data_IF_840097772750
#
_entry.id   IF_840097772750
#
_cell.length_a   1.000
_cell.length_b   1.000
_cell.length_c   1.000
_cell.angle_alpha   90.00
_cell.angle_beta   90.00
_cell.angle_gamma   90.00
#
_symmetry.space_group_name_H-M   'P 1'
#
loop_
_entity.id
_entity.type
_entity.pdbx_description
1 polymer ?
#
# COMPACT_ATOMS: atom_id res chain seq x y z
N UNK A 1 1.10 6.56 53.74
CA UNK A 1 2.17 6.29 52.88
C UNK A 1 1.44 5.49 51.43
N UNK A 2 2.20 6.91 50.16
CA UNK A 2 1.29 6.74 48.94
C UNK A 2 1.53 6.09 48.02
N UNK A 3 0.62 5.33 48.15
CA UNK A 3 0.58 4.34 46.35
C UNK A 3 0.67 5.38 45.50
N UNK A 4 1.89 6.10 45.10
CA UNK A 4 1.85 6.83 43.68
C UNK A 4 0.88 5.86 42.50
N UNK A 5 -0.41 6.53 42.80
CA UNK A 5 -0.98 5.80 41.59
C UNK A 5 -0.08 6.79 39.83
N UNK A 6 0.84 5.99 39.40
CA UNK A 6 1.55 6.10 38.16
C UNK A 6 0.57 5.46 37.44
N UNK A 7 -0.47 6.03 36.62
CA UNK A 7 -1.14 5.82 35.90
C UNK A 7 -0.14 5.73 34.53
N UNK A 8 -0.30 4.22 34.26
CA UNK A 8 0.17 4.03 33.13
C UNK A 8 -0.36 4.65 31.75
N UNK A 9 0.87 5.18 31.02
CA UNK A 9 -0.20 6.33 30.05
C UNK A 9 0.78 5.80 28.79
N UNK A 10 -0.06 5.05 27.78
CA UNK A 10 0.70 4.58 26.35
C UNK A 10 0.85 5.47 25.70
N UNK A 11 2.17 5.63 25.30
CA UNK A 11 2.31 7.01 24.43
C UNK A 11 2.55 6.27 22.46
N UNK A 12 1.38 6.32 21.93
CA UNK A 12 1.69 5.92 20.68
C UNK A 12 3.14 6.47 19.94
N UNK A 13 4.38 5.60 19.72
CA UNK A 13 5.27 6.01 19.31
C UNK A 13 5.26 5.42 18.25
N UNK A 14 4.97 6.50 17.09
CA UNK A 14 5.17 5.98 15.37
C UNK A 14 6.10 6.25 14.96
N UNK A 15 7.09 4.94 14.43
CA UNK A 15 8.29 4.59 14.26
C UNK A 15 8.21 4.20 12.90
N UNK A 16 9.09 5.15 12.23
CA UNK A 16 9.20 5.17 10.61
C UNK A 16 10.10 3.68 10.38
N UNK A 17 9.41 2.48 10.76
CA UNK A 17 10.12 1.44 10.32
C UNK A 17 9.57 1.74 8.52
N UNK A 18 11.25 0.97 7.76
CA UNK A 18 11.17 1.22 6.55
C UNK A 18 10.54 0.35 5.95
N UNK A 19 9.49 -0.53 6.67
CA UNK A 19 8.81 -1.42 5.74
C UNK A 19 7.28 -0.79 6.05
N UNK A 20 6.81 0.30 6.75
CA UNK A 20 5.81 0.60 6.73
C UNK A 20 5.54 1.44 5.71
N UNK A 21 4.64 1.43 4.33
CA UNK A 21 4.23 1.65 3.17
C UNK A 21 3.17 1.49 3.18
N UNK A 22 2.43 2.93 3.08
CA UNK A 22 1.19 3.34 2.71
C UNK A 22 0.57 3.22 1.96
N UNK A 23 1.27 2.68 0.90
CA UNK A 23 0.55 1.99 -0.26
C UNK A 23 1.93 0.71 -0.86
N UNK A 24 1.30 -0.47 -1.30
CA UNK A 24 2.47 -1.08 -1.46
C UNK A 24 1.32 -1.98 -3.43
N UNK A 25 2.30 -1.69 -4.52
CA UNK A 25 2.13 -2.10 -5.39
C UNK A 25 2.93 -3.56 -5.94
N UNK A 26 2.20 -4.64 -5.95
CA UNK A 26 2.69 -5.95 -6.45
C UNK A 26 2.52 -6.42 -7.63
N UNK A 27 3.60 -7.00 -8.73
CA UNK A 27 3.29 -7.22 -10.13
C UNK A 27 3.80 -8.66 -10.45
N UNK A 28 2.88 -9.38 -10.19
CA UNK A 28 3.23 -11.01 -10.49
C UNK A 28 3.27 -11.53 -11.57
N UNK A 29 4.23 -11.88 -12.63
CA UNK A 29 4.18 -12.70 -14.27
C UNK A 29 4.13 -14.20 -13.72
N UNK A 30 3.05 -14.55 -14.24
CA UNK A 30 2.59 -15.78 -13.98
C UNK A 30 3.28 -16.18 -15.64
N UNK A 31 3.41 -17.45 -16.15
CA UNK A 31 3.12 -18.12 -17.44
C UNK A 31 2.12 -17.74 -18.75
N UNK A 32 1.03 -17.47 -18.24
CA UNK A 32 -0.13 -17.23 -18.82
C UNK A 32 -0.85 -16.00 -18.54
N UNK A 33 -0.34 -15.62 -17.17
CA UNK A 33 -1.17 -14.07 -16.92
C UNK A 33 0.05 -13.63 -15.88
N UNK A 34 -0.76 -12.06 -15.81
CA UNK A 34 -0.21 -11.00 -14.66
C UNK A 34 -1.25 -10.51 -14.38
N UNK A 35 -0.38 -10.67 -13.04
CA UNK A 35 -1.51 -9.83 -11.45
C UNK A 35 -0.92 -8.94 -10.95
N UNK A 36 -1.93 -8.49 -10.58
CA UNK A 36 -1.65 -6.62 -10.25
C UNK A 36 -2.50 -6.76 -9.05
N UNK A 37 -1.30 -6.65 -7.68
CA UNK A 37 -2.20 -6.37 -6.52
C UNK A 37 -1.84 -5.26 -5.83
N UNK A 38 -3.17 -4.47 -5.45
CA UNK A 38 -2.75 -3.04 -4.91
C UNK A 38 -3.01 -3.52 -3.25
N UNK A 39 -2.12 -3.45 -2.03
CA UNK A 39 -2.21 -2.96 -1.03
C UNK A 39 -2.60 -1.81 -0.39
N UNK A 40 -2.92 -1.66 0.38
CA UNK A 40 -3.22 0.25 1.03
C UNK A 40 -3.82 0.78 2.21
N UNK A 41 -3.22 1.04 3.36
CA UNK A 41 -3.81 1.69 4.54
C UNK A 41 -4.90 2.36 4.24
N UNK A 42 -5.97 1.77 4.78
CA UNK A 42 -7.29 2.37 5.05
C UNK A 42 -7.69 3.78 4.97
N UNK A 43 -6.24 4.23 5.80
CA UNK A 43 -6.72 5.96 6.30
C UNK A 43 -6.00 6.75 4.90
N UNK A 44 -5.39 5.92 3.89
CA UNK A 44 -4.66 6.62 3.07
C UNK A 44 -5.47 6.94 1.25
N UNK A 45 -6.52 5.50 1.29
CA UNK A 45 -7.23 5.37 0.37
C UNK A 45 -8.30 5.21 0.68
N UNK A 46 -9.74 5.97 -0.12
CA UNK A 46 -10.81 4.99 -0.40
C UNK A 46 -10.54 3.72 -1.68
N UNK A 47 -11.90 2.67 -1.05
CA UNK A 47 -11.80 1.87 -2.02
C UNK A 47 -12.06 2.21 -3.49
N UNK A 48 -12.64 3.31 -3.86
CA UNK A 48 -13.06 3.76 -5.16
C UNK A 48 -11.76 4.41 -6.00
N UNK A 49 -11.06 5.40 -4.80
CA UNK A 49 -9.57 5.48 -5.04
C UNK A 49 -8.51 4.41 -5.55
N UNK A 50 -8.56 3.65 -4.70
CA UNK A 50 -7.69 2.08 -4.89
C UNK A 50 -8.20 1.99 -5.73
N UNK A 51 -9.55 1.84 -6.59
CA UNK A 51 -9.65 1.33 -7.94
C UNK A 51 -9.42 2.22 -8.82
N UNK A 52 -9.35 3.13 -9.00
CA UNK A 52 -9.10 4.14 -10.05
C UNK A 52 -7.57 3.94 -9.95
N UNK A 53 -6.56 4.18 -8.92
CA UNK A 53 -5.06 3.88 -8.42
C UNK A 53 -4.77 2.65 -9.81
N UNK A 54 -5.78 1.04 -9.28
CA UNK A 54 -4.98 0.07 -9.94
C UNK A 54 -5.70 -0.15 -11.37
N UNK A 55 -6.45 0.59 -11.62
CA UNK A 55 -7.37 0.80 -13.10
C UNK A 55 -6.02 1.59 -14.16
N UNK A 56 -5.45 2.39 -13.50
CA UNK A 56 -4.41 3.34 -14.68
C UNK A 56 -3.27 3.15 -14.10
N UNK A 57 -3.01 2.43 -13.45
CA UNK A 57 -1.54 1.66 -13.11
C UNK A 57 -1.85 0.65 -14.05
N UNK A 58 -2.91 -0.26 -14.38
CA UNK A 58 -2.78 -1.12 -15.35
C UNK A 58 -2.80 -0.68 -17.10
N UNK A 59 -3.59 0.64 -17.36
CA UNK A 59 -3.64 1.52 -18.19
C UNK A 59 -2.02 1.58 -18.65
N UNK A 60 -1.29 2.24 -18.08
CA UNK A 60 0.16 2.39 -18.26
C UNK A 60 1.07 1.22 -18.04
N UNK A 61 0.36 0.04 -17.45
CA UNK A 61 1.57 -1.23 -17.96
C UNK A 61 1.51 -1.52 -19.10
N UNK A 62 -0.27 -1.54 -19.61
CA UNK A 62 -0.39 -2.20 -21.11
C UNK A 62 0.52 -0.98 -22.35
N UNK A 63 -0.04 -0.02 -21.89
CA UNK A 63 0.79 0.77 -22.77
C UNK A 63 2.32 1.11 -22.91
N UNK A 64 2.92 1.03 -21.73
CA UNK A 64 4.72 0.71 -21.45
C UNK A 64 4.91 -1.16 -22.21
N UNK A 65 3.96 -1.97 -21.99
CA UNK A 65 4.66 -2.85 -22.82
C UNK A 65 4.12 -2.72 -24.48
N UNK A 66 3.12 -1.92 -24.88
CA UNK A 66 2.70 -1.91 -26.60
C UNK A 66 4.25 -1.39 -27.01
N UNK A 67 4.75 -0.77 -26.09
CA UNK A 67 5.72 0.13 -26.50
C UNK A 67 7.12 -0.16 -26.22
N UNK A 68 7.34 -1.07 -26.27
CA UNK A 68 8.38 -2.21 -25.80
C UNK A 68 8.09 -3.21 -27.24
N UNK A 69 7.08 -3.55 -27.89
CA UNK A 69 6.76 -4.66 -28.78
C UNK A 69 6.95 -3.84 -30.41
N UNK A 70 7.26 -2.53 -30.37
CA UNK A 70 7.48 -1.46 -31.58
C UNK A 70 9.18 -0.97 -31.43
#
# INVERSE_FOLDING_TARGET
MDSRNASLCFKELETLEPTEYGLIATVTIGPTDVRLGLTYKSNLLTEEQAFDVANRFRVSLMETVRSLDN
#
